data_IF_825507839098
#
_entry.id   IF_825507839098
#
_cell.length_a   1.000
_cell.length_b   1.000
_cell.length_c   1.000
_cell.angle_alpha   90.00
_cell.angle_beta   90.00
_cell.angle_gamma   90.00
#
_symmetry.space_group_name_H-M   'P 1'
#
loop_
_entity.id
_entity.type
_entity.pdbx_description
1 polymer ?
#
# COMPACT_ATOMS: atom_id res chain seq x y z
N UNK A 1 3.05 16.24 -1.44
CA UNK A 1 2.11 16.54 -1.30
C UNK A 1 1.90 15.54 -2.61
N UNK A 2 1.41 14.42 -2.94
CA UNK A 2 1.77 13.60 -4.21
C UNK A 2 0.22 13.23 -4.62
N UNK A 3 -0.55 13.84 -5.69
CA UNK A 3 -1.96 13.86 -5.87
C UNK A 3 -1.88 12.51 -7.18
N UNK A 4 -2.65 11.51 -6.43
CA UNK A 4 -2.35 10.04 -7.27
C UNK A 4 -3.69 9.86 -7.09
N UNK A 5 -4.74 9.45 -8.11
CA UNK A 5 -5.89 9.08 -7.90
C UNK A 5 -6.49 8.65 -9.28
N UNK A 6 -7.64 7.20 -8.80
CA UNK A 6 -8.20 6.52 -9.89
C UNK A 6 -9.64 6.46 -9.86
N UNK A 7 -10.84 6.14 -10.21
CA UNK A 7 -12.37 5.94 -9.93
C UNK A 7 -11.89 5.15 -8.75
N UNK A 8 -13.43 5.78 -7.74
CA UNK A 8 -13.60 4.70 -6.52
C UNK A 8 -13.82 3.57 -7.50
N UNK A 9 -14.23 2.27 -5.98
CA UNK A 9 -14.42 0.88 -6.77
C UNK A 9 -13.39 -0.01 -7.79
N UNK A 10 -12.78 0.95 -8.00
CA UNK A 10 -11.95 0.59 -9.38
C UNK A 10 -10.92 -0.42 -8.79
N UNK A 11 -9.59 -0.76 -9.62
CA UNK A 11 -8.21 -0.68 -9.27
C UNK A 11 -7.35 -0.06 -10.19
N UNK A 12 -6.40 0.69 -9.56
CA UNK A 12 -5.34 1.41 -10.38
C UNK A 12 -4.77 0.77 -11.76
N UNK A 13 -3.90 1.40 -12.42
CA UNK A 13 -3.14 0.95 -13.35
C UNK A 13 -1.97 0.35 -12.61
N UNK A 14 -1.61 -0.33 -12.82
CA UNK A 14 -0.13 -0.94 -12.54
C UNK A 14 1.58 0.10 -11.97
N UNK A 15 1.37 0.59 -12.93
CA UNK A 15 2.48 1.56 -13.33
C UNK A 15 2.23 2.87 -11.98
N UNK A 16 0.62 3.06 -12.13
CA UNK A 16 0.59 3.93 -10.84
C UNK A 16 0.60 3.61 -9.31
N UNK A 17 0.95 2.01 -9.28
CA UNK A 17 0.89 1.66 -8.06
C UNK A 17 2.07 1.46 -7.73
N UNK A 18 3.28 1.21 -9.11
CA UNK A 18 4.94 0.76 -9.24
C UNK A 18 5.15 2.20 -7.96
N UNK A 19 4.72 3.27 -8.97
CA UNK A 19 5.46 4.80 -9.10
C UNK A 19 4.75 5.49 -7.21
N UNK A 20 3.72 4.88 -6.35
CA UNK A 20 3.50 5.04 -5.38
C UNK A 20 4.66 4.53 -4.72
N UNK A 21 4.57 3.07 -4.67
CA UNK A 21 5.29 2.35 -3.91
C UNK A 21 7.00 2.94 -4.12
N UNK A 22 7.55 3.05 -5.16
CA UNK A 22 9.17 3.80 -5.30
C UNK A 22 8.71 5.08 -4.58
N UNK A 23 7.91 6.00 -4.59
CA UNK A 23 7.67 6.90 -3.77
C UNK A 23 8.02 7.31 -2.56
N UNK A 24 7.06 6.33 -1.89
CA UNK A 24 7.14 5.97 -0.42
C UNK A 24 8.28 5.28 0.01
N UNK A 25 8.83 4.84 -0.41
CA UNK A 25 10.26 3.61 -0.54
C UNK A 25 11.06 4.61 -0.39
N UNK A 26 11.89 5.63 -1.40
CA UNK A 26 12.17 6.42 -1.30
C UNK A 26 12.28 7.18 -0.09
N UNK A 27 10.93 7.70 0.16
CA UNK A 27 10.83 8.88 1.26
C UNK A 27 11.20 8.23 2.81
N UNK A 28 10.80 6.92 3.15
CA UNK A 28 11.20 6.38 4.10
C UNK A 28 12.60 6.03 4.21
N UNK A 29 13.03 5.30 2.83
CA UNK A 29 14.48 5.05 3.63
C UNK A 29 15.46 6.91 3.50
N UNK A 30 15.32 7.52 3.24
CA UNK A 30 16.15 8.71 3.21
C UNK A 30 15.92 9.19 4.95
N UNK A 31 15.08 8.85 5.61
CA UNK A 31 15.18 8.73 7.44
C UNK A 31 14.27 8.57 7.96
N UNK A 32 14.60 7.17 9.21
CA UNK A 32 14.01 6.67 10.33
C UNK A 32 12.56 7.25 11.06
N UNK A 33 12.43 8.58 10.76
CA UNK A 33 11.83 9.49 11.52
C UNK A 33 10.57 9.89 10.80
N UNK A 34 10.62 9.78 9.27
CA UNK A 34 9.53 10.22 8.07
C UNK A 34 8.18 9.33 7.83
N UNK A 35 7.58 9.74 8.17
CA UNK A 35 5.59 9.43 8.03
C UNK A 35 5.11 9.85 6.47
N UNK A 36 4.62 8.53 6.31
CA UNK A 36 3.79 8.59 5.20
C UNK A 36 2.52 8.82 5.56
N UNK A 37 1.41 9.71 5.01
CA UNK A 37 0.50 9.90 5.45
C UNK A 37 -0.42 9.67 4.05
N UNK A 38 -1.52 8.32 3.82
CA UNK A 38 -2.23 8.21 2.97
C UNK A 38 -3.62 8.26 3.33
N UNK A 39 -4.50 9.27 2.12
CA UNK A 39 -5.64 9.87 2.18
C UNK A 39 -6.19 9.29 1.00
N UNK A 40 -7.80 8.78 1.02
CA UNK A 40 -8.71 8.79 -0.20
C UNK A 40 -10.03 9.65 0.22
N UNK A 41 -10.86 10.10 -0.37
CA UNK A 41 -11.93 10.00 -0.42
C UNK A 41 -12.81 9.06 -0.38
N UNK A 42 -14.22 9.02 0.12
CA UNK A 42 -15.16 8.15 0.82
C UNK A 42 -14.71 6.54 1.31
N UNK A 43 -14.35 5.97 0.88
CA UNK A 43 -14.19 4.14 1.42
C UNK A 43 -12.76 4.00 1.50
N UNK A 44 -12.19 2.85 2.19
CA UNK A 44 -10.83 2.06 2.26
C UNK A 44 -10.41 1.46 1.62
N UNK A 45 -10.93 1.21 0.40
CA UNK A 45 -10.80 0.07 -0.76
C UNK A 45 -9.18 0.79 -1.54
N UNK A 46 -9.48 1.95 -2.09
CA UNK A 46 -7.91 2.43 -2.65
C UNK A 46 -6.77 2.26 -1.28
N UNK A 47 -6.99 3.00 -0.39
CA UNK A 47 -5.63 2.75 1.03
C UNK A 47 -5.35 1.13 0.74
N UNK A 48 -6.32 0.47 0.68
CA UNK A 48 -6.01 -1.28 0.90
C UNK A 48 -5.15 -1.36 -0.78
N UNK A 49 -5.40 -0.71 -1.31
CA UNK A 49 -4.56 -1.67 -2.83
C UNK A 49 -3.19 -0.82 -2.68
N UNK A 50 -3.32 0.33 -1.94
CA UNK A 50 -1.38 0.88 -1.67
C UNK A 50 -0.86 0.51 -0.77
N UNK A 51 -1.88 0.03 0.71
CA UNK A 51 -0.67 -0.56 1.92
C UNK A 51 -0.16 -2.19 1.38
N UNK A 52 -1.29 -2.73 0.78
CA UNK A 52 -0.98 -4.29 0.06
C UNK A 52 0.26 -3.96 -0.81
N UNK A 53 -0.01 -3.47 -1.72
CA UNK A 53 0.98 -3.13 -2.72
C UNK A 53 2.42 -2.97 -2.33
N UNK A 54 2.42 -2.17 -1.31
CA UNK A 54 4.03 -1.53 -0.56
C UNK A 54 4.30 -2.74 0.31
N UNK A 55 3.55 -3.49 1.32
CA UNK A 55 3.68 -4.33 1.77
C UNK A 55 4.65 -5.15 1.33
N UNK A 56 3.88 -6.07 -0.27
CA UNK A 56 4.66 -6.84 -0.92
C UNK A 56 6.05 -6.33 -1.55
N UNK A 57 5.69 -5.10 -2.25
CA UNK A 57 7.17 -4.35 -2.64
C UNK A 57 8.26 -4.56 -2.14
N UNK A 58 7.89 -4.09 -0.43
CA UNK A 58 9.18 -4.35 0.06
C UNK A 58 9.37 -5.08 0.97
N UNK A 59 8.46 -6.61 1.08
CA UNK A 59 9.15 -8.05 0.83
C UNK A 59 10.23 -8.44 0.27
N UNK A 60 10.46 -8.29 -1.15
CA UNK A 60 11.67 -8.27 -1.90
C UNK A 60 12.69 -7.43 -1.54
N UNK A 61 12.86 -6.33 -0.38
CA UNK A 61 14.21 -5.41 -0.27
C UNK A 61 13.98 -5.58 0.76
N UNK A 62 13.85 -6.35 1.90
CA UNK A 62 14.00 -6.39 3.45
C UNK A 62 14.88 -7.24 4.63
N UNK A 63 15.77 -6.85 4.90
CA UNK A 63 16.02 -7.38 6.13
C UNK A 63 14.88 -7.82 7.29
N UNK A 64 15.79 -8.88 8.18
CA UNK A 64 14.75 -9.56 9.28
C UNK A 64 14.51 -8.21 10.27
N UNK A 65 15.07 -6.87 10.60
CA UNK A 65 15.03 -5.92 11.14
C UNK A 65 13.59 -5.09 11.25
N UNK A 66 12.89 -5.66 9.98
CA UNK A 66 11.29 -4.85 9.49
C UNK A 66 10.61 -5.67 9.44
N UNK A 67 10.35 -7.09 10.08
CA UNK A 67 9.69 -8.21 10.13
C UNK A 67 8.38 -7.98 11.38
N UNK A 68 8.49 -7.10 12.11
CA UNK A 68 7.37 -6.35 12.91
C UNK A 68 6.65 -5.48 12.23
N UNK A 69 7.21 -4.66 11.42
CA UNK A 69 6.49 -3.25 10.91
C UNK A 69 6.08 -4.05 9.31
N UNK A 70 6.36 -5.34 8.86
CA UNK A 70 5.27 -6.07 8.09
C UNK A 70 4.15 -6.75 8.73
N UNK A 71 4.31 -7.73 10.01
CA UNK A 71 3.52 -8.01 10.76
C UNK A 71 2.08 -7.18 10.80
N UNK A 72 2.54 -6.45 11.37
CA UNK A 72 1.86 -4.51 12.11
C UNK A 72 0.99 -4.36 10.83
N UNK A 73 1.97 -4.21 9.74
CA UNK A 73 0.97 -3.79 8.13
C UNK A 73 -0.24 -4.54 7.55
N UNK A 74 0.40 -6.34 7.78
CA UNK A 74 -0.55 -7.33 7.73
C UNK A 74 -1.71 -7.56 8.29
N UNK A 75 -1.15 -7.56 9.94
CA UNK A 75 -2.18 -7.41 10.67
C UNK A 75 -3.68 -5.82 10.72
N UNK A 76 -3.15 -5.30 10.42
CA UNK A 76 -4.03 -3.91 9.62
C UNK A 76 -4.94 -3.90 8.58
N UNK A 77 -4.25 -4.43 7.52
CA UNK A 77 -4.54 -4.95 6.08
C UNK A 77 -5.61 -5.64 6.34
N UNK A 78 -5.53 -7.06 7.20
CA UNK A 78 -6.37 -7.88 7.67
C UNK A 78 -7.62 -7.44 8.27
N UNK A 79 -7.20 -6.68 9.17
CA UNK A 79 -8.36 -6.41 10.66
C UNK A 79 -9.03 -5.35 9.99
N UNK A 80 -8.58 -4.16 8.82
CA UNK A 80 -9.41 -2.67 8.47
C UNK A 80 -9.65 -2.86 7.48
N UNK A 81 -9.19 -3.38 6.00
CA UNK A 81 -9.28 -3.17 4.53
C UNK A 81 -9.75 -4.26 3.97
N UNK A 82 -8.98 -5.51 4.28
CA UNK A 82 -9.57 -7.18 3.46
C UNK A 82 -11.01 -6.96 3.21
N UNK A 83 -12.05 -7.16 4.12
CA UNK A 83 -13.40 -6.89 3.67
C UNK A 83 -13.69 -5.98 3.30
N UNK A 84 -13.56 -4.87 2.73
CA UNK A 84 -13.65 -3.14 2.26
C UNK A 84 -13.62 -3.61 0.53
N UNK A 85 -12.93 -4.68 0.39
CA UNK A 85 -12.24 -4.49 -0.86
C UNK A 85 -13.06 -5.27 -2.19
N UNK A 86 -13.11 -4.69 -2.95
CA UNK A 86 -13.60 -4.99 -4.23
C UNK A 86 -12.78 -5.96 -4.93
N UNK A 87 -13.49 -7.19 -5.67
CA UNK A 87 -12.52 -8.05 -6.57
C UNK A 87 -11.58 -7.65 -7.73
N UNK A 88 -11.61 -6.71 -8.17
CA UNK A 88 -10.42 -6.24 -9.06
C UNK A 88 -9.28 -5.27 -8.21
N UNK A 89 -9.85 -4.57 -7.04
CA UNK A 89 -8.80 -4.57 -5.63
C UNK A 89 -7.94 -5.57 -5.34
N UNK A 90 -8.77 -6.76 -5.20
CA UNK A 90 -8.34 -7.79 -4.40
C UNK A 90 -7.04 -8.46 -5.39
N UNK A 91 -7.11 -8.60 -6.61
CA UNK A 91 -5.97 -9.11 -7.53
C UNK A 91 -4.71 -8.50 -7.40
N UNK A 92 -4.70 -7.14 -7.16
CA UNK A 92 -3.20 -6.78 -6.90
C UNK A 92 -3.03 -7.21 -5.68
N UNK A 93 -3.31 -7.83 -4.85
CA UNK A 93 -2.79 -8.81 -4.16
C UNK A 93 -2.13 -10.17 -4.38
N UNK A 94 -2.15 -10.41 -5.64
CA UNK A 94 -1.56 -11.52 -6.67
C UNK A 94 -0.72 -10.93 -7.86
N UNK A 95 -0.80 -9.43 -7.91
CA UNK A 95 -0.03 -9.16 -8.66
C UNK A 95 1.49 -9.00 -8.04
N UNK A 96 1.74 -8.23 -6.74
CA UNK A 96 2.48 -8.22 -6.43
C UNK A 96 3.33 -9.12 -5.37
#
# INVERSE_FOLDING_TARGET
IMDVGWPDLHAPPLDKVCTICKAMESWMNSNPQHVVVIHCKGGRGRIGVVISSYMHFTSVSTSADQALDRFAMKKFFDDKLSSLMQPSQKRYLAYF
#
